data_IF_706143812105
#
_entry.id   IF_706143812105
#
_cell.length_a   1.000
_cell.length_b   1.000
_cell.length_c   1.000
_cell.angle_alpha   90.00
_cell.angle_beta   90.00
_cell.angle_gamma   90.00
#
_symmetry.space_group_name_H-M   'P 1'
#
loop_
_entity.id
_entity.type
_entity.pdbx_description
1 polymer ?
#
# COMPACT_ATOMS: atom_id res chain seq x y z
N UNK A 1 -31.29 -5.80 -16.84
CA UNK A 1 -30.56 -6.06 -17.48
C UNK A 1 -28.99 -6.06 -18.15
N UNK A 2 -28.61 -7.03 -18.60
CA UNK A 2 -26.81 -7.33 -18.22
C UNK A 2 -26.79 -6.21 -19.85
N UNK A 3 -25.81 -5.44 -19.42
CA UNK A 3 -24.87 -4.82 -20.37
C UNK A 3 -23.77 -5.90 -20.75
N UNK A 4 -23.66 -6.70 -21.24
CA UNK A 4 -22.43 -7.17 -21.80
C UNK A 4 -21.53 -5.64 -22.33
N UNK A 5 -20.52 -5.79 -21.59
CA UNK A 5 -19.26 -4.94 -21.96
C UNK A 5 -18.90 -5.94 -23.03
N UNK A 6 -18.78 -5.38 -24.25
CA UNK A 6 -18.21 -5.91 -25.45
C UNK A 6 -16.51 -5.36 -25.29
N UNK A 7 -16.22 -6.71 -24.87
CA UNK A 7 -14.71 -6.33 -25.27
C UNK A 7 -13.84 -6.51 -26.48
N UNK A 8 -13.19 -5.19 -27.04
CA UNK A 8 -12.82 -5.06 -28.10
C UNK A 8 -12.16 -5.89 -28.47
N UNK A 9 -12.10 -6.59 -29.97
CA UNK A 9 -11.26 -7.41 -30.85
C UNK A 9 -9.95 -6.68 -30.43
N UNK A 10 -8.72 -7.43 -30.31
CA UNK A 10 -7.30 -7.02 -30.87
C UNK A 10 -6.09 -6.89 -29.40
N UNK A 11 -6.60 -8.77 -29.30
CA UNK A 11 -5.41 -8.81 -28.15
C UNK A 11 -4.67 -10.09 -28.90
N UNK A 12 -3.52 -10.21 -29.53
CA UNK A 12 -3.38 -10.92 -29.88
C UNK A 12 -1.70 -11.33 -28.45
N UNK A 13 -2.11 -12.70 -28.55
CA UNK A 13 -0.74 -12.97 -27.64
C UNK A 13 -0.98 -14.06 -26.42
N UNK A 14 -0.34 -15.50 -26.19
CA UNK A 14 -0.89 -16.22 -25.04
C UNK A 14 -0.50 -15.74 -23.55
N UNK A 15 -1.63 -15.95 -22.75
CA UNK A 15 -1.37 -14.84 -21.78
C UNK A 15 -0.36 -16.46 -20.53
N UNK A 16 0.31 -15.96 -19.91
CA UNK A 16 1.33 -17.14 -18.99
C UNK A 16 0.31 -18.00 -18.50
N UNK A 17 1.15 -19.33 -18.50
CA UNK A 17 0.66 -20.43 -17.65
C UNK A 17 0.66 -19.91 -16.31
N UNK A 18 0.54 -21.06 -14.98
CA UNK A 18 0.68 -21.02 -13.65
C UNK A 18 2.15 -21.50 -13.73
N UNK A 19 2.99 -22.46 -14.34
CA UNK A 19 4.45 -22.03 -14.15
C UNK A 19 5.33 -21.07 -14.27
N UNK A 20 4.55 -20.39 -15.88
CA UNK A 20 5.59 -19.27 -16.36
C UNK A 20 5.17 -18.10 -15.44
N UNK A 21 4.11 -17.97 -14.66
CA UNK A 21 3.77 -17.20 -13.43
C UNK A 21 4.80 -16.78 -12.29
N UNK A 22 5.40 -18.30 -11.91
CA UNK A 22 6.14 -19.05 -10.69
C UNK A 22 7.92 -18.34 -11.26
N UNK A 23 8.23 -18.52 -12.47
CA UNK A 23 9.40 -18.35 -12.81
C UNK A 23 9.80 -16.70 -13.00
N UNK A 24 8.34 -15.98 -13.34
CA UNK A 24 8.46 -14.45 -13.46
C UNK A 24 8.63 -13.94 -12.28
N UNK A 25 7.58 -14.39 -11.69
CA UNK A 25 7.90 -14.03 -9.86
C UNK A 25 8.90 -14.10 -9.07
N UNK A 26 9.88 -15.10 -9.41
CA UNK A 26 11.34 -15.99 -8.76
C UNK A 26 12.36 -14.66 -9.45
N UNK A 27 11.89 -14.61 -10.88
CA UNK A 27 13.17 -12.94 -11.49
C UNK A 27 12.53 -11.97 -10.16
N UNK A 28 11.62 -11.56 -10.56
CA UNK A 28 10.79 -10.24 -9.73
C UNK A 28 11.44 -10.17 -8.04
N UNK A 29 11.68 -11.21 -7.47
CA UNK A 29 11.96 -11.81 -6.08
C UNK A 29 13.22 -11.60 -6.02
N UNK A 30 14.09 -12.18 -6.94
CA UNK A 30 15.33 -11.30 -7.15
C UNK A 30 16.00 -10.25 -7.15
N UNK A 31 15.45 -9.70 -8.08
CA UNK A 31 15.31 -7.65 -8.36
C UNK A 31 14.86 -7.47 -7.06
N UNK A 32 13.71 -7.46 -6.30
CA UNK A 32 13.54 -7.04 -4.79
C UNK A 32 14.95 -7.37 -3.78
N UNK A 33 15.32 -8.41 -3.98
CA UNK A 33 16.26 -9.16 -2.76
C UNK A 33 17.67 -8.04 -2.84
N UNK A 34 17.91 -7.88 -4.44
CA UNK A 34 18.55 -6.81 -4.79
C UNK A 34 18.74 -5.50 -4.62
N UNK A 35 17.71 -5.26 -4.62
CA UNK A 35 17.09 -3.76 -4.28
C UNK A 35 17.36 -3.16 -2.90
N UNK A 36 17.08 -4.24 -2.15
CA UNK A 36 17.12 -3.90 -0.42
C UNK A 36 18.69 -4.41 0.26
N UNK A 37 19.27 -5.19 -1.09
CA UNK A 37 20.83 -5.14 -0.65
C UNK A 37 21.37 -3.32 -0.70
N UNK A 38 21.02 -3.01 -2.51
CA UNK A 38 21.68 -2.08 -2.76
C UNK A 38 21.09 -0.64 -1.77
N UNK A 39 20.48 -1.05 -1.21
CA UNK A 39 19.49 -0.14 0.24
C UNK A 39 20.27 -0.06 0.89
N UNK A 40 21.07 -1.14 1.61
CA UNK A 40 22.17 -0.89 2.81
C UNK A 40 23.33 -0.81 2.34
N UNK A 41 23.88 -1.08 0.68
CA UNK A 41 25.29 -0.57 0.77
C UNK A 41 25.02 1.04 0.20
N UNK A 42 24.23 1.51 -0.07
CA UNK A 42 24.15 3.18 -0.57
C UNK A 42 24.13 3.29 -1.81
N UNK A 43 23.68 1.95 -2.59
CA UNK A 43 23.70 2.06 -4.14
C UNK A 43 22.32 2.30 -5.07
N UNK A 44 21.35 2.29 -4.11
CA UNK A 44 20.37 2.65 -4.83
C UNK A 44 19.93 3.01 -6.12
N UNK A 45 20.57 4.28 -6.62
CA UNK A 45 20.46 4.70 -7.50
C UNK A 45 21.44 4.34 -9.11
N UNK A 46 22.34 3.70 -8.52
CA UNK A 46 23.16 2.68 -9.29
C UNK A 46 22.16 1.47 -9.62
N UNK A 47 21.65 1.01 -9.12
CA UNK A 47 20.77 -0.31 -9.19
C UNK A 47 19.85 0.00 -9.89
N UNK A 48 18.99 1.21 -9.87
CA UNK A 48 18.03 1.82 -10.84
C UNK A 48 18.65 1.45 -12.14
N UNK A 49 19.56 2.42 -12.33
CA UNK A 49 20.39 3.05 -13.95
C UNK A 49 20.53 1.35 -14.14
N UNK A 50 21.06 0.17 -13.85
CA UNK A 50 21.98 -0.98 -14.41
C UNK A 50 20.37 -1.77 -14.75
N UNK A 51 19.57 -1.85 -13.99
CA UNK A 51 18.05 -2.23 -14.15
C UNK A 51 17.30 -2.28 -15.07
N UNK A 52 17.01 -0.56 -15.60
CA UNK A 52 16.82 0.00 -16.40
C UNK A 52 17.15 -0.11 -17.67
N UNK A 53 18.67 -0.58 -17.43
CA UNK A 53 20.02 -0.99 -19.12
C UNK A 53 19.44 -2.13 -19.28
N UNK A 54 19.28 -3.45 -18.27
CA UNK A 54 19.32 -4.41 -17.87
C UNK A 54 17.45 -4.58 -19.61
N UNK A 55 16.30 -4.15 -18.75
CA UNK A 55 15.17 -4.17 -19.23
C UNK A 55 15.04 -3.76 -20.95
N UNK A 56 16.09 -2.64 -20.75
CA UNK A 56 16.08 -1.89 -22.65
C UNK A 56 16.38 -3.02 -23.75
N UNK A 57 17.65 -3.63 -22.97
CA UNK A 57 18.28 -4.78 -24.43
C UNK A 57 17.13 -6.06 -23.77
N UNK A 58 16.27 -6.11 -24.37
CA UNK A 58 15.06 -7.21 -24.07
C UNK A 58 15.98 -8.27 -24.71
N UNK A 59 17.11 -8.11 -26.01
CA UNK A 59 17.46 -9.32 -26.55
C UNK A 59 18.18 -10.22 -25.61
N UNK A 60 18.73 -9.46 -24.73
CA UNK A 60 19.50 -10.04 -23.17
C UNK A 60 18.26 -11.28 -22.64
N UNK A 61 17.53 -11.10 -22.66
CA UNK A 61 16.46 -11.37 -21.54
C UNK A 61 15.93 -12.59 -21.94
N UNK A 62 15.75 -13.63 -20.95
CA UNK A 62 15.19 -15.21 -21.42
C UNK A 62 14.19 -14.84 -21.57
N UNK A 63 12.73 -15.35 -23.20
CA UNK A 63 11.98 -15.07 -23.69
C UNK A 63 10.77 -15.34 -22.91
N UNK A 64 10.91 -15.61 -21.55
CA UNK A 64 9.73 -15.55 -20.72
C UNK A 64 9.80 -14.84 -20.27
N UNK A 65 10.40 -13.51 -19.81
CA UNK A 65 10.56 -12.12 -19.25
C UNK A 65 9.59 -11.28 -20.42
N UNK A 66 9.96 -11.91 -21.45
CA UNK A 66 9.75 -11.14 -22.82
C UNK A 66 7.93 -11.41 -22.95
N UNK A 67 7.06 -12.01 -22.58
CA UNK A 67 5.89 -12.42 -22.07
C UNK A 67 5.17 -11.58 -21.91
N UNK A 68 4.07 -11.14 -22.45
CA UNK A 68 3.18 -9.75 -22.62
C UNK A 68 2.35 -10.14 -21.15
N UNK A 69 1.68 -9.37 -20.84
CA UNK A 69 0.45 -8.95 -19.43
C UNK A 69 -0.37 -9.84 -19.84
N UNK A 70 -1.32 -10.31 -18.90
CA UNK A 70 -2.80 -10.73 -19.08
C UNK A 70 -3.59 -10.34 -18.09
N UNK A 71 -4.75 -11.05 -18.29
CA UNK A 71 -6.20 -10.36 -17.58
C UNK A 71 -5.86 -11.47 -16.15
N UNK A 72 -5.86 -11.45 -14.58
CA UNK A 72 -6.12 -11.96 -14.01
C UNK A 72 -7.79 -12.52 -13.67
N UNK A 73 -7.85 -13.66 -13.67
CA UNK A 73 -9.57 -14.04 -13.81
C UNK A 73 -10.09 -14.19 -12.21
N UNK A 74 -9.50 -14.10 -11.10
CA UNK A 74 -9.90 -13.71 -10.01
C UNK A 74 -10.34 -12.42 -9.62
N UNK A 75 -9.23 -11.37 -10.24
CA UNK A 75 -9.01 -9.70 -10.34
C UNK A 75 -9.98 -9.27 -11.18
N UNK A 76 -9.94 -9.56 -12.56
CA UNK A 76 -10.54 -9.12 -13.31
C UNK A 76 -9.56 -7.77 -13.57
N UNK A 77 -8.65 -7.78 -13.47
CA UNK A 77 -7.66 -6.93 -13.33
C UNK A 77 -6.49 -7.07 -14.43
N UNK A 78 -5.70 -5.88 -15.01
CA UNK A 78 -4.55 -6.50 -15.86
C UNK A 78 -3.41 -6.78 -14.75
N UNK A 79 -2.84 -7.87 -15.19
CA UNK A 79 -1.53 -8.29 -15.07
C UNK A 79 -0.37 -7.49 -15.97
N UNK A 80 0.83 -6.66 -15.28
CA UNK A 80 1.32 -6.10 -16.17
C UNK A 80 2.61 -7.21 -16.90
N UNK A 81 3.36 -6.58 -17.66
CA UNK A 81 4.32 -7.72 -18.18
C UNK A 81 5.53 -7.26 -17.71
N UNK A 82 6.95 -8.30 -17.36
CA UNK A 82 7.64 -8.18 -16.53
C UNK A 82 8.47 -6.87 -16.74
N UNK A 83 9.15 -6.93 -17.56
CA UNK A 83 9.73 -5.52 -18.60
C UNK A 83 8.75 -4.54 -17.76
N UNK A 84 7.49 -4.19 -18.43
CA UNK A 84 6.55 -2.94 -17.43
C UNK A 84 6.51 -2.83 -16.13
N UNK A 85 6.58 -4.10 -15.49
CA UNK A 85 6.68 -3.69 -13.94
C UNK A 85 8.03 -3.73 -13.42
N UNK A 86 9.14 -4.17 -14.14
CA UNK A 86 10.78 -3.38 -13.92
C UNK A 86 10.64 -2.01 -14.16
N UNK A 87 10.21 -1.75 -15.32
CA UNK A 87 10.16 -0.37 -15.66
C UNK A 87 9.50 0.42 -14.77
N UNK A 88 8.47 0.56 -14.22
CA UNK A 88 7.17 1.37 -14.10
C UNK A 88 7.61 1.11 -12.42
N UNK A 89 8.28 0.09 -11.60
CA UNK A 89 8.83 -0.36 -10.43
C UNK A 89 10.17 1.07 -10.22
N UNK A 90 10.76 0.83 -11.37
CA UNK A 90 12.44 1.71 -11.34
C UNK A 90 11.82 3.18 -11.35
N UNK A 91 11.08 3.96 -11.46
CA UNK A 91 10.50 5.42 -11.98
C UNK A 91 10.20 5.56 -10.39
N UNK A 92 9.29 4.74 -9.28
CA UNK A 92 8.53 5.26 -8.34
C UNK A 92 9.87 4.76 -7.40
N UNK A 93 10.30 4.10 -7.67
CA UNK A 93 11.77 4.22 -6.82
C UNK A 93 12.61 5.33 -6.95
N UNK A 94 12.90 5.90 -8.05
CA UNK A 94 13.74 6.93 -8.35
C UNK A 94 13.03 8.27 -7.88
N UNK A 95 11.73 8.22 -7.92
CA UNK A 95 10.80 8.96 -7.25
C UNK A 95 10.67 8.96 -4.93
N UNK A 96 10.71 7.78 -5.05
CA UNK A 96 10.93 7.50 -3.84
C UNK A 96 12.42 8.29 -3.07
N UNK A 97 13.59 7.71 -3.71
CA UNK A 97 15.16 7.94 -3.27
C UNK A 97 15.14 9.43 -3.60
N UNK A 98 14.47 10.33 -4.66
CA UNK A 98 14.22 11.70 -4.54
C UNK A 98 13.77 12.65 -3.24
N UNK A 99 12.56 11.95 -2.77
CA UNK A 99 11.55 12.12 -1.76
C UNK A 99 12.91 12.31 -0.20
N UNK A 100 13.81 11.12 -0.48
CA UNK A 100 15.18 10.48 0.49
C UNK A 100 15.73 12.37 0.83
N UNK A 101 15.95 12.92 -0.44
CA UNK A 101 16.95 13.94 -0.53
C UNK A 101 16.29 15.70 0.26
N UNK A 102 14.96 15.11 0.24
CA UNK A 102 14.01 16.34 0.76
C UNK A 102 14.65 16.85 2.08
N UNK A 103 14.54 18.23 2.47
CA UNK A 103 14.65 18.88 3.67
C UNK A 103 13.26 18.64 4.45
N UNK A 104 14.07 17.58 5.90
CA UNK A 104 12.91 17.57 6.56
C UNK A 104 12.91 18.00 8.06
N UNK A 105 11.43 18.91 7.99
CA UNK A 105 10.62 19.11 9.06
C UNK A 105 10.89 18.66 10.33
N UNK A 106 11.17 19.49 11.69
CA UNK A 106 11.17 18.54 12.79
C UNK A 106 9.69 18.60 13.34
N UNK A 107 8.47 18.79 12.29
CA UNK A 107 7.07 18.16 12.41
C UNK A 107 6.73 17.05 12.32
N UNK A 108 7.59 16.90 10.57
CA UNK A 108 7.81 15.26 9.88
C UNK A 108 8.28 14.34 10.84
N UNK A 109 7.42 12.92 11.64
CA UNK A 109 8.42 11.86 12.01
C UNK A 109 8.21 11.05 10.98
N UNK A 110 7.61 10.83 10.09
CA UNK A 110 8.08 9.20 9.57
C UNK A 110 7.21 9.76 8.00
N UNK A 111 8.10 8.82 6.93
CA UNK A 111 7.74 8.87 5.92
C UNK A 111 7.52 7.07 5.04
N UNK A 112 6.52 6.19 5.49
CA UNK A 112 6.70 5.06 4.83
C UNK A 112 5.91 4.71 4.09
N UNK A 113 6.27 4.00 3.09
CA UNK A 113 5.14 3.73 1.73
C UNK A 113 4.99 2.19 1.76
N UNK A 114 3.80 1.73 0.99
CA UNK A 114 3.42 0.15 0.81
C UNK A 114 2.87 0.24 -0.29
N UNK A 115 1.97 -0.80 0.29
CA UNK A 115 0.49 -0.74 -1.23
C UNK A 115 1.08 -1.83 -2.20
N UNK A 116 0.83 -1.31 -3.46
CA UNK A 116 1.06 -2.22 -4.73
C UNK A 116 3.14 -2.65 -4.51
N UNK A 117 3.76 -1.77 -4.26
CA UNK A 117 4.99 -1.60 -3.97
C UNK A 117 5.51 -2.73 -2.82
N UNK A 118 4.63 -3.11 -2.04
CA UNK A 118 4.96 -3.88 -0.66
C UNK A 118 4.85 -5.03 -1.43
N UNK A 119 3.68 -5.92 -2.26
CA UNK A 119 2.82 -6.81 -2.37
C UNK A 119 3.67 -7.48 -3.85
N UNK A 120 4.64 -6.70 -3.72
CA UNK A 120 5.45 -7.40 -4.87
C UNK A 120 5.90 -6.40 -6.23
N UNK A 121 7.27 -5.90 -5.75
CA UNK A 121 8.24 -4.87 -6.52
C UNK A 121 8.56 -5.79 -7.55
N UNK A 122 8.86 -5.36 -8.71
CA UNK A 122 9.11 -5.90 -10.05
C UNK A 122 7.69 -6.85 -10.61
N UNK A 123 6.59 -7.17 -9.76
CA UNK A 123 6.21 -7.73 -10.40
C UNK A 123 4.45 -7.37 -10.53
N UNK A 124 4.18 -6.31 -9.84
CA UNK A 124 2.79 -5.94 -9.60
C UNK A 124 2.55 -4.33 -10.17
N UNK A 125 3.40 -3.78 -10.56
CA UNK A 125 3.70 -2.40 -10.60
C UNK A 125 3.15 -1.90 -12.17
N UNK A 126 2.06 -1.47 -12.17
CA UNK A 126 1.37 -0.77 -13.59
C UNK A 126 1.87 0.00 -14.18
N UNK A 127 1.72 0.62 -15.14
CA UNK A 127 1.83 1.96 -15.91
C UNK A 127 0.91 1.97 -17.01
N UNK A 128 0.30 3.13 -17.30
CA UNK A 128 -0.78 3.40 -18.43
C UNK A 128 -2.22 3.66 -17.46
N UNK A 129 -3.11 3.62 -18.63
CA UNK A 129 -4.64 4.24 -17.95
C UNK A 129 -4.58 3.57 -16.37
N UNK A 130 -4.64 2.10 -15.97
CA UNK A 130 -5.18 1.57 -14.80
C UNK A 130 -3.04 1.30 -14.02
N UNK A 131 -2.55 2.82 -14.02
CA UNK A 131 -1.20 2.44 -13.21
C UNK A 131 -1.37 2.51 -11.89
N UNK A 132 -0.55 2.14 -11.17
CA UNK A 132 -0.37 1.56 -9.69
C UNK A 132 0.06 3.06 -8.77
N UNK A 133 -0.67 3.33 -8.33
CA UNK A 133 -0.41 4.59 -6.90
C UNK A 133 0.97 4.33 -6.24
N UNK A 134 1.53 4.80 -6.11
CA UNK A 134 2.61 5.05 -4.49
C UNK A 134 1.74 5.49 -3.42
N UNK A 135 1.81 4.49 -3.01
CA UNK A 135 0.97 4.33 -1.31
C UNK A 135 1.59 4.86 -0.18
N UNK A 136 1.94 6.42 0.06
CA UNK A 136 2.52 6.97 0.92
C UNK A 136 1.65 7.42 2.22
N UNK A 137 2.98 7.16 3.37
CA UNK A 137 2.02 7.41 4.47
C UNK A 137 3.04 8.88 5.07
N UNK A 138 2.67 9.44 5.35
CA UNK A 138 3.25 10.90 6.01
C UNK A 138 2.71 10.86 7.55
N UNK A 139 3.57 10.48 8.61
CA UNK A 139 3.48 10.50 9.94
C UNK A 139 4.06 12.00 10.54
N UNK A 140 3.16 12.39 11.08
CA UNK A 140 3.66 14.20 11.38
C UNK A 140 2.98 14.37 12.82
N UNK A 141 3.61 15.80 13.48
CA UNK A 141 3.13 16.49 14.69
C UNK A 141 1.61 17.10 13.89
N UNK A 142 0.86 17.29 14.72
CA UNK A 142 -0.85 18.10 14.32
C UNK A 142 -0.32 19.83 14.02
N UNK A 143 0.94 19.97 14.80
CA UNK A 143 0.81 21.25 14.12
C UNK A 143 1.87 21.21 12.35
N UNK A 144 2.02 20.72 11.65
CA UNK A 144 2.29 20.52 10.30
C UNK A 144 1.47 20.89 9.76
N UNK A 145 0.01 20.67 10.07
CA UNK A 145 -0.82 21.02 8.65
C UNK A 145 -1.10 22.57 8.99
N UNK A 146 -0.05 23.56 9.87
CA UNK A 146 -0.74 24.71 10.03
C UNK A 146 0.88 25.40 10.06
N UNK A 147 1.86 24.84 9.63
CA UNK A 147 3.26 25.34 9.09
C UNK A 147 4.24 25.60 7.96
N UNK A 148 4.93 26.05 7.44
CA UNK A 148 5.71 26.42 6.67
C UNK A 148 6.11 25.01 6.21
N UNK A 149 6.47 24.09 7.33
CA UNK A 149 6.68 22.52 6.89
C UNK A 149 6.19 22.07 5.70
N UNK A 150 4.98 21.78 5.56
CA UNK A 150 4.17 21.47 4.32
C UNK A 150 4.99 21.68 3.58
N UNK A 151 4.86 22.91 3.04
CA UNK A 151 5.13 23.47 1.76
C UNK A 151 6.88 23.20 1.53
N UNK A 152 7.58 22.72 2.32
CA UNK A 152 8.81 22.26 2.11
C UNK A 152 9.07 20.68 1.96
N UNK A 153 8.16 19.97 2.53
CA UNK A 153 8.35 18.61 2.20
C UNK A 153 7.15 18.42 0.87
N UNK A 154 6.07 18.93 0.23
CA UNK A 154 5.65 19.07 -1.33
C UNK A 154 5.96 19.87 -1.52
N UNK A 155 6.98 19.52 -2.66
CA UNK A 155 7.21 20.64 -3.42
C UNK A 155 7.74 20.15 -5.14
N UNK A 156 7.89 21.13 -6.05
CA UNK A 156 8.03 21.11 -7.33
C UNK A 156 9.31 20.11 -7.54
N UNK A 157 10.19 20.37 -6.83
CA UNK A 157 11.35 19.70 -6.55
C UNK A 157 11.87 18.63 -6.19
N UNK A 158 10.59 18.00 -5.71
CA UNK A 158 10.41 16.93 -5.37
C UNK A 158 9.57 15.99 -5.58
N UNK A 159 9.01 15.96 -7.17
CA UNK A 159 8.60 15.77 -8.06
C UNK A 159 6.72 16.04 -8.27
N UNK A 160 6.25 16.76 -7.45
CA UNK A 160 4.69 16.69 -7.30
C UNK A 160 4.68 18.48 -7.97
N UNK A 161 3.37 18.03 -8.87
CA UNK A 161 2.88 19.40 -9.69
C UNK A 161 2.62 20.63 -8.78
N UNK A 162 2.74 21.79 -9.11
CA UNK A 162 2.54 23.06 -8.51
C UNK A 162 1.22 23.18 -8.00
N UNK A 163 -0.04 22.41 -9.38
CA UNK A 163 -1.61 22.70 -8.69
C UNK A 163 -1.39 21.76 -7.99
N UNK A 164 -1.51 21.07 -7.77
CA UNK A 164 -1.46 19.31 -6.64
C UNK A 164 -1.12 19.85 -5.32
N UNK A 165 -0.03 21.08 -4.96
CA UNK A 165 0.29 21.14 -4.16
C UNK A 165 -0.15 22.49 -3.56
N UNK A 166 -0.71 23.42 -4.42
CA UNK A 166 -1.98 24.27 -3.74
C UNK A 166 -2.52 24.15 -3.16
N UNK A 167 -3.78 22.80 -4.40
CA UNK A 167 -5.08 22.24 -3.71
C UNK A 167 -4.13 21.28 -2.28
N UNK A 168 -3.56 20.74 -1.86
CA UNK A 168 -3.05 19.92 -0.76
C UNK A 168 -3.07 21.51 0.36
N UNK A 169 -2.40 22.41 0.14
CA UNK A 169 -2.48 23.62 1.04
C UNK A 169 -3.52 24.07 1.50
N UNK A 170 -4.50 24.01 0.95
CA UNK A 170 -6.17 24.56 0.95
C UNK A 170 -6.66 23.75 1.59
N UNK A 171 -6.86 22.99 1.30
CA UNK A 171 -7.18 21.09 2.41
C UNK A 171 -7.06 21.21 3.50
N UNK A 172 -5.56 21.67 3.69
CA UNK A 172 -4.88 21.20 4.99
C UNK A 172 -5.14 22.27 6.21
N UNK A 173 -5.34 23.51 6.14
CA UNK A 173 -5.98 23.93 7.00
C UNK A 173 -7.37 23.87 7.45
N UNK A 174 -8.07 23.01 6.66
CA UNK A 174 -9.63 23.05 6.66
C UNK A 174 -9.40 21.66 7.69
N UNK A 175 -8.54 21.05 7.17
CA UNK A 175 -8.55 19.39 8.14
C UNK A 175 -7.87 19.63 9.71
N UNK A 176 -7.19 20.75 9.36
CA UNK A 176 -6.06 20.85 11.56
C UNK A 176 -7.66 21.57 11.84
N UNK A 177 -9.02 22.01 11.19
CA UNK A 177 -9.39 22.70 12.01
C UNK A 177 -10.82 21.68 12.52
N UNK A 178 -10.96 20.99 11.59
CA UNK A 178 -11.44 19.51 11.73
C UNK A 178 -11.26 18.10 12.89
N UNK A 179 -10.03 18.20 12.25
CA UNK A 179 -8.88 17.47 13.45
C UNK A 179 -9.11 18.06 15.43
N UNK A 180 -8.80 19.28 15.22
CA UNK A 180 -9.16 20.08 16.57
C UNK A 180 -10.43 19.64 16.69
N UNK A 181 -11.71 19.54 16.14
CA UNK A 181 -13.00 20.03 16.48
C UNK A 181 -13.22 18.18 17.02
N UNK A 182 -12.49 17.20 16.72
CA UNK A 182 -12.23 15.89 16.51
C UNK A 182 -13.59 15.33 15.64
N UNK A 183 -13.29 15.76 14.47
CA UNK A 183 -13.86 15.44 13.35
C UNK A 183 -13.57 14.64 12.67
N UNK A 184 -12.23 14.81 12.39
CA UNK A 184 -11.55 13.96 11.35
C UNK A 184 -9.97 13.49 12.13
N UNK A 185 -9.53 12.33 11.60
CA UNK A 185 -8.44 11.80 12.45
C UNK A 185 -7.15 11.74 11.06
N UNK A 186 -7.53 11.72 9.63
CA UNK A 186 -6.36 12.01 9.04
C UNK A 186 -6.77 12.68 7.60
N UNK A 187 -5.67 12.76 6.99
CA UNK A 187 -5.90 13.75 5.66
C UNK A 187 -5.47 12.54 4.55
N UNK A 188 -6.37 12.14 3.47
CA UNK A 188 -6.10 11.67 2.13
C UNK A 188 -5.78 12.80 1.44
N UNK A 189 -5.21 12.23 -0.04
CA UNK A 189 -4.93 13.46 -0.88
C UNK A 189 -4.19 12.85 -1.81
N UNK A 190 -4.92 12.81 -3.01
CA UNK A 190 -3.98 12.26 -4.52
C UNK A 190 -3.26 13.02 -5.22
N UNK A 191 -1.97 13.02 -5.36
CA UNK A 191 -1.18 14.18 -6.14
C UNK A 191 -0.67 13.53 -7.31
N UNK A 192 -1.00 13.67 -8.49
CA UNK A 192 -0.49 14.05 -9.76
C UNK A 192 1.14 13.89 -9.61
N UNK A 193 2.23 13.04 -9.86
CA UNK A 193 3.28 13.81 -10.49
C UNK A 193 3.42 13.80 -12.10
N UNK A 194 4.43 13.64 -13.31
CA UNK A 194 4.67 14.23 -14.36
C UNK A 194 4.08 12.26 -15.19
N UNK A 195 4.72 11.23 -13.96
CA UNK A 195 4.27 9.59 -14.81
C UNK A 195 2.97 9.21 -14.10
N UNK A 196 2.64 9.56 -12.77
CA UNK A 196 1.91 8.45 -11.91
C UNK A 196 1.23 9.37 -11.36
N UNK A 197 0.54 8.71 -10.08
CA UNK A 197 -0.51 9.14 -8.86
C UNK A 197 0.10 8.82 -7.54
N UNK A 198 0.08 9.83 -6.87
CA UNK A 198 0.78 9.42 -5.09
C UNK A 198 -0.42 9.28 -4.31
N UNK A 199 -1.19 8.22 -3.66
CA UNK A 199 -1.98 8.26 -2.63
C UNK A 199 -1.34 8.61 -1.51
N UNK A 200 -1.75 9.92 -0.64
CA UNK A 200 -1.01 10.45 0.46
C UNK A 200 -2.02 10.13 0.86
N UNK A 201 -1.51 9.75 2.73
CA UNK A 201 -1.92 9.39 3.83
C UNK A 201 -1.50 10.21 4.56
N UNK A 202 -1.84 11.85 5.34
CA UNK A 202 -1.28 12.10 6.13
C UNK A 202 -1.61 12.42 7.60
N UNK A 203 -1.02 11.58 8.74
CA UNK A 203 -1.93 11.10 9.57
C UNK A 203 -1.08 12.24 11.24
N UNK A 204 -1.40 12.46 11.79
CA UNK A 204 -0.91 12.76 13.28
C UNK A 204 -0.15 11.32 14.01
N UNK A 205 1.10 11.34 14.55
CA UNK A 205 1.76 10.51 15.15
C UNK A 205 0.93 9.76 16.05
N UNK A 206 -0.04 10.75 17.00
CA UNK A 206 -0.86 9.93 17.94
C UNK A 206 -1.86 9.10 17.40
N UNK A 207 -2.50 9.66 16.53
CA UNK A 207 -3.25 8.83 15.20
C UNK A 207 -2.79 7.32 14.87
N UNK A 208 -1.84 7.36 14.41
CA UNK A 208 -0.64 6.21 14.04
C UNK A 208 -0.11 5.17 15.26
N UNK A 209 -0.38 5.91 15.97
CA UNK A 209 0.18 5.19 17.34
C UNK A 209 -0.69 4.15 17.97
N UNK A 210 -2.04 4.73 18.12
CA UNK A 210 -3.71 4.31 18.36
C UNK A 210 -3.86 3.37 17.44
N UNK A 211 -4.38 3.87 16.44
CA UNK A 211 -4.28 2.96 15.17
C UNK A 211 -4.08 1.98 15.17
N UNK A 212 -2.37 1.68 15.15
CA UNK A 212 -1.69 0.45 15.10
C UNK A 212 -1.28 0.10 16.15
N UNK A 213 -1.19 0.38 17.35
CA UNK A 213 -1.22 -0.62 18.56
C UNK A 213 -1.98 -0.22 20.03
N UNK A 214 -2.12 1.08 20.52
CA UNK A 214 -3.19 1.43 21.60
C UNK A 214 -4.27 0.88 21.62
N UNK A 215 -5.53 1.64 20.72
CA UNK A 215 -6.45 0.50 20.82
C UNK A 215 -6.64 -0.67 20.12
N UNK A 216 -5.56 -0.82 19.36
CA UNK A 216 -5.49 -2.45 18.39
C UNK A 216 -5.17 -3.32 19.26
N UNK A 217 -4.20 -2.94 20.60
CA UNK A 217 -3.84 -4.03 21.34
C UNK A 217 -4.98 -4.52 22.34
N UNK A 218 -5.72 -3.50 23.09
CA UNK A 218 -6.65 -3.43 23.98
C UNK A 218 -7.64 -3.91 23.23
N UNK A 219 -8.24 -3.87 22.15
CA UNK A 219 -9.04 -4.73 21.28
C UNK A 219 -8.59 -6.22 20.94
N UNK A 220 -7.66 -6.79 20.81
CA UNK A 220 -7.42 -7.71 20.60
C UNK A 220 -7.25 -8.63 21.91
N UNK A 221 -6.96 -7.84 23.19
CA UNK A 221 -6.27 -8.66 24.06
C UNK A 221 -8.00 -8.80 24.97
N UNK A 222 -9.13 -8.08 24.89
CA UNK A 222 -10.31 -7.93 24.90
C UNK A 222 -11.27 -8.90 24.52
N UNK A 223 -11.01 -8.98 23.34
CA UNK A 223 -11.83 -10.44 22.30
C UNK A 223 -13.39 -10.17 21.90
N UNK A 224 -13.66 -9.08 22.60
CA UNK A 224 -14.97 -8.17 22.32
C UNK A 224 -15.24 -7.88 20.78
N UNK A 225 -16.54 -8.43 20.47
CA UNK A 225 -16.70 -7.11 19.21
C UNK A 225 -16.52 -6.08 19.51
N UNK A 226 -16.03 -5.22 18.31
CA UNK A 226 -15.71 -3.95 18.02
C UNK A 226 -15.11 -3.81 16.57
N UNK A 227 -15.73 -2.87 16.06
CA UNK A 227 -15.05 -1.77 15.36
C UNK A 227 -14.63 -0.83 15.66
N UNK A 228 -13.27 -0.59 15.20
CA UNK A 228 -12.56 0.87 15.21
C UNK A 228 -12.47 1.43 13.92
N UNK A 229 -13.12 2.44 14.30
CA UNK A 229 -13.39 3.50 13.08
C UNK A 229 -12.21 4.71 12.89
N UNK A 230 -11.80 5.29 11.74
CA UNK A 230 -10.88 6.27 11.46
C UNK A 230 -11.77 7.17 10.19
N UNK A 231 -11.75 8.68 10.40
CA UNK A 231 -12.41 9.31 10.08
C UNK A 231 -11.49 10.10 9.28
N UNK A 232 -11.50 9.61 8.00
CA UNK A 232 -10.29 10.25 6.74
C UNK A 232 -11.30 11.47 5.99
N UNK A 233 -10.07 12.62 5.83
CA UNK A 233 -10.63 13.99 5.46
C UNK A 233 -10.43 13.86 3.70
N UNK A 234 -10.92 13.32 3.22
CA UNK A 234 -10.47 13.59 1.63
C UNK A 234 -11.56 14.40 0.57
N UNK A 235 -11.15 14.53 -1.02
CA UNK A 235 -11.66 15.28 -1.61
C UNK A 235 -12.65 14.76 -2.34
N UNK A 236 -12.93 13.76 -1.78
CA UNK A 236 -14.31 13.38 -2.52
C UNK A 236 -14.93 12.20 -1.85
N UNK A 237 -15.49 11.81 -2.53
CA UNK A 237 -16.43 10.26 -1.61
C UNK A 237 -15.41 8.84 -2.31
N UNK A 238 -16.01 8.08 -1.73
CA UNK A 238 -15.05 6.37 -2.33
C UNK A 238 -15.67 5.78 -3.52
N UNK A 239 -15.34 5.52 -4.28
CA UNK A 239 -16.02 5.09 -5.49
C UNK A 239 -16.43 3.34 -5.04
N UNK A 240 -16.02 3.34 -3.75
CA UNK A 240 -16.98 1.72 -3.22
C UNK A 240 -17.24 2.36 -1.78
N UNK A 241 -18.09 2.09 -1.60
CA UNK A 241 -19.37 1.96 0.38
C UNK A 241 -18.65 1.18 0.70
N UNK A 242 -18.80 0.12 0.11
CA UNK A 242 -18.05 -1.16 0.75
C UNK A 242 -17.28 -1.86 0.74
N UNK A 243 -16.41 -2.16 1.98
CA UNK A 243 -14.92 -2.42 2.09
C UNK A 243 -14.92 -4.02 2.56
N UNK A 244 -14.13 -4.42 2.31
CA UNK A 244 -14.05 -6.61 2.26
C UNK A 244 -13.07 -6.30 3.20
N UNK A 245 -12.99 -6.36 4.15
CA UNK A 245 -12.13 -6.86 5.20
C UNK A 245 -11.91 -8.13 4.89
N UNK A 246 -10.51 -9.20 5.86
CA UNK A 246 -10.21 -10.14 5.91
C UNK A 246 -9.72 -10.98 7.20
N UNK A 247 -9.90 -11.96 7.71
CA UNK A 247 -9.80 -12.36 9.13
C UNK A 247 -7.71 -13.15 8.28
N UNK A 248 -8.00 -14.03 9.68
CA UNK A 248 -6.36 -14.97 8.84
C UNK A 248 -6.65 -15.98 8.58
N UNK A 249 -8.17 -16.20 8.16
CA UNK A 249 -8.87 -17.68 7.88
C UNK A 249 -8.73 -17.28 6.39
N UNK A 250 -8.68 -16.31 5.65
CA UNK A 250 -9.21 -15.41 4.40
C UNK A 250 -10.49 -15.61 3.79
N UNK A 251 -12.24 -15.30 5.41
CA UNK A 251 -12.80 -15.32 5.40
C UNK A 251 -12.89 -13.80 5.69
N UNK A 252 -14.11 -13.31 3.84
CA UNK A 252 -14.63 -11.63 3.88
C UNK A 252 -15.24 -11.22 5.21
N UNK A 253 -15.24 -10.43 5.52
CA UNK A 253 -16.27 -8.95 6.15
C UNK A 253 -16.45 -8.02 5.32
N UNK A 254 -17.74 -7.65 5.25
CA UNK A 254 -18.26 -6.23 4.50
C UNK A 254 -18.74 -5.53 5.27
N UNK A 255 -18.08 -4.10 5.28
CA UNK A 255 -18.74 -3.39 6.40
C UNK A 255 -19.10 -2.17 5.37
N UNK A 256 -19.97 -1.47 5.56
CA UNK A 256 -20.21 -0.46 4.73
C UNK A 256 -19.95 1.09 5.55
N UNK A 257 -19.39 1.75 4.58
CA UNK A 257 -18.78 3.15 5.63
C UNK A 257 -19.97 4.49 5.34
N UNK A 258 -19.93 4.83 6.65
CA UNK A 258 -20.40 6.08 6.74
C UNK A 258 -19.66 7.76 6.23
N UNK A 259 -20.84 8.25 5.41
CA UNK A 259 -19.96 9.48 4.57
C UNK A 259 -20.21 11.21 5.10
N UNK A 260 -19.90 11.49 5.69
CA UNK A 260 -20.55 13.08 6.00
C UNK A 260 -19.98 13.97 4.98
N UNK A 261 -20.80 15.02 3.83
CA UNK A 261 -20.30 15.73 3.12
C UNK A 261 -20.25 16.89 3.04
N UNK A 262 -19.01 17.61 3.44
CA UNK A 262 -18.45 18.88 3.94
C UNK A 262 -18.76 19.92 2.81
N UNK A 263 -18.77 21.62 2.96
CA UNK A 263 -18.75 22.18 1.75
C UNK A 263 -17.31 21.56 0.67
N UNK A 264 -17.53 22.20 -0.47
CA UNK A 264 -16.87 22.20 -1.29
C UNK A 264 -16.67 20.85 -2.52
N UNK A 265 -17.39 19.89 -2.00
CA UNK A 265 -17.51 18.47 -2.44
C UNK A 265 -16.44 17.48 -1.50
N UNK A 266 -15.78 18.14 -0.43
CA UNK A 266 -14.86 17.45 0.09
C UNK A 266 -15.74 16.53 1.18
N UNK A 267 -15.28 15.39 1.72
CA UNK A 267 -15.51 14.69 2.46
C UNK A 267 -15.01 14.30 4.16
N UNK A 268 -15.82 14.06 4.73
CA UNK A 268 -15.26 12.96 6.09
C UNK A 268 -15.92 11.27 5.81
N UNK A 269 -15.28 10.40 5.51
CA UNK A 269 -15.40 9.00 5.65
C UNK A 269 -14.74 8.42 6.86
N UNK A 270 -15.75 7.44 7.61
CA UNK A 270 -15.46 6.78 8.69
C UNK A 270 -15.11 5.21 7.86
N UNK A 271 -14.11 4.88 7.95
CA UNK A 271 -13.41 3.54 7.17
C UNK A 271 -13.02 2.77 8.41
N UNK A 272 -13.31 1.42 8.25
CA UNK A 272 -12.81 0.48 9.38
C UNK A 272 -11.32 0.28 9.12
N UNK A 273 -10.55 0.85 10.29
CA UNK A 273 -9.25 0.47 10.57
C UNK A 273 -8.66 -0.95 11.00
N UNK A 274 -10.06 -1.63 11.94
CA UNK A 274 -9.58 -3.33 12.34
C UNK A 274 -11.47 -3.27 12.80
N UNK A 275 -11.74 -4.11 12.92
CA UNK A 275 -12.77 -4.50 13.66
C UNK A 275 -12.62 -6.14 13.86
N UNK A 276 -12.79 -6.89 15.67
CA UNK A 276 -12.87 -8.10 15.72
C UNK A 276 -13.92 -8.15 16.29
N UNK A 277 -14.67 -9.28 15.27
CA UNK A 277 -15.99 -9.91 15.45
C UNK A 277 -15.80 -11.67 15.60
N UNK A 278 -16.72 -11.80 16.69
CA UNK A 278 -16.66 -13.62 17.06
C UNK A 278 -15.55 -14.17 16.97
N UNK A 279 -14.82 -13.41 17.58
CA UNK A 279 -13.28 -13.88 18.35
C UNK A 279 -12.45 -13.94 16.92
N UNK A 280 -12.49 -13.35 15.78
CA UNK A 280 -11.21 -13.20 14.75
C UNK A 280 -11.42 -11.66 14.12
N UNK A 281 -10.18 -11.37 14.07
CA UNK A 281 -9.63 -10.35 14.05
C UNK A 281 -9.36 -9.93 12.52
N UNK A 282 -10.37 -9.09 12.04
CA UNK A 282 -10.02 -8.40 10.44
C UNK A 282 -9.71 -7.08 10.36
N UNK A 283 -8.30 -7.15 9.31
CA UNK A 283 -7.98 -5.35 9.23
C UNK A 283 -8.12 -4.96 8.29
N UNK A 284 -8.46 -3.89 8.54
CA UNK A 284 -8.50 -2.70 7.47
C UNK A 284 -7.70 -2.20 6.12
N UNK A 285 -7.99 -1.29 5.97
CA UNK A 285 -7.20 -0.77 4.45
C UNK A 285 -5.85 -0.52 4.62
N UNK A 286 -5.95 0.23 5.98
CA UNK A 286 -4.23 1.16 6.49
C UNK A 286 -3.33 -0.05 6.58
N UNK A 287 -3.95 -0.96 7.16
CA UNK A 287 -2.85 -2.53 7.91
C UNK A 287 -2.58 -3.09 6.75
N UNK A 288 -3.59 -2.94 5.73
CA UNK A 288 -3.31 -3.79 4.23
C UNK A 288 -2.26 -3.21 3.36
N UNK A 289 -1.43 -2.47 3.94
CA UNK A 289 -0.93 -1.65 3.37
C UNK A 289 0.65 -1.51 4.15
N UNK A 290 0.85 -2.37 4.97
CA UNK A 290 1.70 -2.94 5.89
C UNK A 290 2.53 -4.30 6.01
N UNK A 291 1.04 -5.08 5.65
CA UNK A 291 0.91 -6.33 6.58
C UNK A 291 2.54 -6.76 6.23
N UNK A 292 2.18 -7.02 4.57
CA UNK A 292 3.39 -8.05 3.79
C UNK A 292 4.47 -7.88 4.17
N UNK A 293 4.39 -6.34 3.90
CA UNK A 293 6.00 -5.43 4.39
C UNK A 293 5.84 -4.15 4.04
N UNK A 294 6.47 -3.01 5.06
CA UNK A 294 6.22 -2.33 5.04
C UNK A 294 7.73 -1.47 4.65
N UNK A 295 8.07 -0.54 3.87
CA UNK A 295 9.33 0.20 3.89
C UNK A 295 9.45 1.70 4.83
N UNK A 296 10.13 1.88 5.37
CA UNK A 296 10.71 3.51 5.87
C UNK A 296 11.45 3.97 4.97
N UNK A 297 10.88 5.13 4.77
CA UNK A 297 11.79 6.39 3.99
C UNK A 297 12.39 7.01 5.14
N UNK A 298 11.78 7.76 6.06
CA UNK A 298 12.36 8.70 6.99
C UNK A 298 11.80 8.25 7.89
N UNK A 299 12.47 8.12 9.29
CA UNK A 299 12.07 8.09 10.36
C UNK A 299 12.73 8.72 11.38
N UNK A 300 12.13 9.32 12.54
CA UNK A 300 12.48 10.60 13.34
C UNK A 300 13.24 9.90 14.67
N UNK A 301 14.03 9.70 15.25
CA UNK A 301 14.81 8.84 16.14
C UNK A 301 14.27 7.46 16.11
N UNK A 302 13.68 6.40 15.25
CA UNK A 302 13.67 5.16 15.33
C UNK A 302 11.57 4.68 15.60
N UNK A 303 11.19 6.11 15.33
CA UNK A 303 9.83 6.39 16.47
C UNK A 303 8.56 5.36 15.47
N UNK A 304 8.77 5.58 14.07
CA UNK A 304 7.81 5.00 13.40
C UNK A 304 8.21 3.66 13.30
N UNK A 305 9.55 2.96 12.94
CA UNK A 305 9.77 1.80 12.91
C UNK A 305 9.62 0.91 14.82
N UNK A 306 9.31 1.49 15.18
CA UNK A 306 8.92 0.81 16.84
C UNK A 306 7.28 0.68 16.87
N UNK A 307 6.52 1.85 16.38
CA UNK A 307 5.38 1.49 16.29
C UNK A 307 5.10 0.39 15.20
N UNK A 308 5.45 0.33 14.14
CA UNK A 308 5.47 -0.71 13.42
C UNK A 308 5.78 -2.56 13.80
N UNK A 309 7.07 -2.28 14.57
CA UNK A 309 7.49 -3.58 15.18
C UNK A 309 5.90 -4.22 16.15
N UNK A 310 5.79 -3.29 16.73
CA UNK A 310 5.12 -3.15 17.56
C UNK A 310 3.18 -4.11 17.36
N UNK A 311 2.82 -3.38 16.10
CA UNK A 311 2.00 -3.71 14.81
C UNK A 311 1.96 -4.73 14.65
N UNK A 312 3.28 -5.57 14.49
CA UNK A 312 4.01 -7.03 13.60
C UNK A 312 3.97 -7.53 14.99
N UNK A 313 4.21 -7.23 15.77
CA UNK A 313 4.16 -8.34 16.77
C UNK A 313 2.49 -8.62 17.63
N UNK A 314 1.80 -7.48 17.48
CA UNK A 314 0.33 -7.80 18.12
C UNK A 314 -0.36 -8.72 16.98
N UNK A 315 0.00 -8.43 16.08
CA UNK A 315 -1.02 -9.38 14.57
C UNK A 315 0.18 -10.53 14.79
N UNK A 316 0.99 -11.18 14.89
CA UNK A 316 1.92 -12.23 15.14
C UNK A 316 1.32 -13.57 15.64
N UNK A 317 1.02 -12.23 17.23
CA UNK A 317 0.22 -13.11 18.45
C UNK A 317 -0.99 -13.25 18.80
N UNK A 318 -1.72 -12.24 17.39
CA UNK A 318 -3.43 -13.06 17.64
C UNK A 318 -3.63 -13.64 16.29
N UNK A 319 -2.56 -14.01 15.59
CA UNK A 319 -2.43 -15.25 14.42
C UNK A 319 -2.21 -16.46 15.26
N UNK A 320 -1.48 -16.71 16.11
CA UNK A 320 -1.05 -17.62 16.66
C UNK A 320 -2.27 -18.39 17.52
N UNK A 321 -2.87 -17.24 18.43
CA UNK A 321 -4.20 -17.59 19.06
C UNK A 321 -5.09 -18.30 18.47
N UNK A 322 -5.61 -17.25 17.58
CA UNK A 322 -6.50 -17.91 16.64
C UNK A 322 -6.18 -19.16 15.69
N UNK A 323 -4.96 -19.56 15.70
CA UNK A 323 -4.39 -20.91 14.88
C UNK A 323 -4.61 -21.82 16.27
N UNK A 324 -4.48 -21.29 17.62
CA UNK A 324 -4.65 -22.14 18.31
C UNK A 324 -5.71 -22.83 18.33
N UNK A 325 -6.74 -21.90 18.69
CA UNK A 325 -8.23 -22.47 19.04
C UNK A 325 -9.26 -22.65 17.45
N UNK A 326 -8.41 -22.65 16.31
CA UNK A 326 -8.98 -23.22 14.81
C UNK A 326 -9.45 -24.42 14.92
N UNK A 327 -10.26 -24.91 14.61
CA UNK A 327 -10.48 -26.42 14.11
C UNK A 327 -9.52 -27.17 13.04
N UNK A 328 -9.18 -26.02 12.25
CA UNK A 328 -8.40 -26.25 10.79
C UNK A 328 -7.35 -24.86 10.75
N UNK A 329 -6.05 -25.39 12.08
CA UNK A 329 -4.97 -24.47 11.81
C UNK A 329 -4.15 -24.05 10.47
N UNK A 330 -4.66 -24.95 9.55
CA UNK A 330 -3.87 -25.13 8.37
C UNK A 330 -4.21 -24.01 7.36
N UNK A 331 -5.32 -23.45 7.52
CA UNK A 331 -5.89 -22.53 7.14
C UNK A 331 -5.15 -20.64 7.42
N UNK A 332 -4.69 -21.42 8.64
CA UNK A 332 -3.78 -19.81 9.47
C UNK A 332 -2.56 -18.91 8.99
N UNK A 333 -1.59 -19.81 8.21
CA UNK A 333 -0.20 -20.16 7.96
C UNK A 333 0.79 -18.46 7.14
N UNK A 334 -0.54 -17.61 7.04
CA UNK A 334 -0.16 -16.51 6.02
C UNK A 334 -1.25 -15.32 6.79
N UNK A 335 -0.22 -14.29 7.61
CA UNK A 335 -1.06 -12.83 7.52
C UNK A 335 -0.82 -12.27 6.18
N UNK A 336 -1.95 -12.56 5.28
CA UNK A 336 -1.64 -11.93 3.84
C UNK A 336 -2.89 -11.71 3.25
N UNK A 337 -3.60 -10.47 3.77
CA UNK A 337 -4.92 -9.93 4.02
C UNK A 337 -5.94 -9.77 2.65
N UNK A 338 -6.28 -10.41 2.56
CA UNK A 338 -6.99 -9.87 0.92
C UNK A 338 -6.39 -10.78 -0.15
N UNK A 339 -7.15 -12.13 -0.40
CA UNK A 339 -7.51 -12.26 -2.14
C UNK A 339 -6.87 -11.35 -3.50
N UNK A 340 -5.68 -11.17 -3.46
CA UNK A 340 -5.25 -9.80 -3.85
C UNK A 340 -4.11 -10.90 -5.11
N UNK A 341 -4.05 -11.64 -6.03
CA UNK A 341 -4.02 -11.33 -7.19
C UNK A 341 -2.66 -10.99 -7.68
N UNK A 342 -1.77 -11.57 -7.21
CA UNK A 342 -0.53 -11.81 -7.92
C UNK A 342 -0.21 -13.38 -6.77
N UNK A 343 0.05 -13.96 -7.57
CA UNK A 343 0.21 -15.83 -7.73
C UNK A 343 1.62 -15.88 -6.12
N UNK A 344 2.36 -14.34 -5.96
CA UNK A 344 3.59 -14.51 -5.58
C UNK A 344 4.18 -13.71 -4.93
N UNK A 345 3.33 -13.25 -3.52
CA UNK A 345 4.20 -13.03 -2.17
C UNK A 345 5.30 -13.99 -2.14
N UNK A 346 6.48 -13.86 -1.52
CA UNK A 346 7.89 -14.69 -1.34
C UNK A 346 7.20 -15.87 -0.68
N UNK A 347 6.13 -15.90 0.16
CA UNK A 347 5.66 -16.60 1.16
C UNK A 347 4.63 -17.54 0.35
N UNK A 348 3.69 -17.16 -0.46
CA UNK A 348 3.20 -18.26 -1.57
C UNK A 348 4.25 -18.92 -2.52
N UNK A 349 5.05 -18.34 -3.00
CA UNK A 349 6.58 -18.61 -3.73
C UNK A 349 6.61 -20.10 -2.89
N UNK A 350 6.81 -20.18 -1.90
CA UNK A 350 6.89 -21.20 -0.65
C UNK A 350 6.47 -21.95 -0.49
N UNK A 351 4.99 -21.67 -0.32
CA UNK A 351 4.25 -22.82 -0.05
C UNK A 351 3.82 -23.14 -1.26
N UNK A 352 3.79 -22.84 -2.81
CA UNK A 352 3.55 -23.28 -3.78
C UNK A 352 5.02 -24.52 -4.26
N UNK A 353 5.86 -24.21 -3.93
CA UNK A 353 7.30 -25.02 -3.93
C UNK A 353 6.54 -26.28 -2.64
N UNK A 354 6.29 -25.98 -1.46
CA UNK A 354 5.86 -27.51 -0.54
C UNK A 354 4.88 -28.17 -1.03
N UNK A 355 4.25 -27.49 -2.38
CA UNK A 355 2.77 -27.87 -2.71
C UNK A 355 2.78 -28.36 -4.18
N UNK A 356 4.19 -28.60 -4.92
CA UNK A 356 4.15 -28.68 -6.19
C UNK A 356 5.47 -29.40 -6.36
N UNK A 357 6.45 -29.14 -5.65
CA UNK A 357 7.62 -29.84 -5.91
C UNK A 357 8.76 -28.72 -6.28
#
# INVERSE_FOLDING_TARGET
MNQLITIHEGIPNRVRTQKEHVVVGAGAKILQDLWYQNCKSGNQLSFIEQIQELVRDKESLPSIFLLEGGISKEANKRVPSFIESVHETTKRLSFIEALRKASIPPTLKGILYGGSMSYGKFYNVRGGKDASDVDLFYIVESDFFASEDLYNVFSFKHGFLPDQIQLLQDRSIQFLNLYRAGKADLMSQKLHTQDFVTSLKIMPISVFRDELTFSLLDTVASGQDVVFGIRDYKPGLYSTRVFTQYDFSHTPYYYSTTEEILADDTVVTTIPSYLVKDGHLYTGDHHNHFIPRYDILYDVNGCCEAIMREFHHILKNRSILEKQISKNPWMYEVINVQDRKSILSSQALIAARERFG
#
